data_IF_359495709626
#
_entry.id   IF_359495709626
#
_cell.length_a   1.000
_cell.length_b   1.000
_cell.length_c   1.000
_cell.angle_alpha   90.00
_cell.angle_beta   90.00
_cell.angle_gamma   90.00
#
_symmetry.space_group_name_H-M   'P 1'
#
loop_
_entity.id
_entity.type
_entity.pdbx_description
1 polymer ?
#
# COMPACT_ATOMS: atom_id res chain seq x y z
N UNK A 1 3.77 -41.05 -70.72
CA UNK A 1 2.97 -40.85 -70.03
C UNK A 1 3.13 -41.72 -68.81
N UNK A 2 3.20 -41.30 -67.85
CA UNK A 2 2.12 -42.00 -66.37
C UNK A 2 2.43 -40.68 -65.71
N UNK A 3 1.27 -40.30 -64.82
CA UNK A 3 1.35 -39.44 -64.02
C UNK A 3 1.50 -40.11 -62.80
N UNK A 4 1.93 -39.77 -61.85
CA UNK A 4 1.85 -40.46 -60.60
C UNK A 4 1.39 -38.94 -59.31
N UNK A 5 0.41 -38.86 -59.08
CA UNK A 5 0.19 -37.93 -57.93
C UNK A 5 1.17 -38.37 -56.21
N UNK A 6 1.87 -37.46 -55.92
CA UNK A 6 2.26 -37.47 -54.27
C UNK A 6 1.01 -36.76 -53.93
N UNK A 7 0.25 -37.44 -52.66
CA UNK A 7 -0.38 -36.75 -51.75
C UNK A 7 0.61 -36.89 -50.30
N UNK A 8 1.44 -35.61 -50.24
CA UNK A 8 1.80 -35.21 -48.49
C UNK A 8 1.08 -34.46 -47.57
N UNK A 9 0.77 -35.10 -46.61
CA UNK A 9 -0.12 -34.14 -45.75
C UNK A 9 1.52 -33.99 -44.88
N UNK A 10 1.70 -32.98 -44.26
CA UNK A 10 2.89 -32.63 -43.50
C UNK A 10 1.94 -32.86 -42.38
N UNK A 11 2.38 -33.77 -41.57
CA UNK A 11 1.43 -33.54 -39.84
C UNK A 11 3.37 -32.86 -39.71
N UNK A 12 2.55 -31.48 -39.01
CA UNK A 12 3.52 -30.79 -38.39
C UNK A 12 3.51 -30.26 -37.39
N UNK A 13 4.33 -31.19 -36.53
CA UNK A 13 4.75 -31.39 -35.02
C UNK A 13 5.51 -30.09 -35.55
N UNK A 14 4.59 -28.99 -34.53
CA UNK A 14 5.12 -27.97 -33.49
C UNK A 14 5.60 -28.12 -32.35
N UNK A 15 7.05 -28.29 -31.78
CA UNK A 15 7.70 -28.50 -31.02
C UNK A 15 7.83 -26.97 -30.67
N UNK A 16 7.17 -26.45 -30.27
CA UNK A 16 7.39 -24.75 -29.32
C UNK A 16 7.89 -25.33 -28.06
N UNK A 17 9.56 -24.98 -28.07
CA UNK A 17 10.11 -25.12 -26.86
C UNK A 17 10.63 -23.20 -26.96
N UNK A 18 10.01 -23.14 -26.36
CA UNK A 18 9.52 -21.48 -25.62
C UNK A 18 10.58 -21.34 -24.32
N UNK A 19 11.72 -21.41 -25.00
CA UNK A 19 12.98 -21.06 -23.77
C UNK A 19 12.87 -19.23 -23.48
N UNK A 20 12.19 -18.84 -22.53
CA UNK A 20 11.80 -17.66 -21.54
C UNK A 20 13.03 -17.60 -20.90
N UNK A 21 14.23 -16.29 -21.48
CA UNK A 21 14.88 -15.88 -21.16
C UNK A 21 14.38 -14.47 -20.04
N UNK A 22 15.09 -14.36 -18.59
CA UNK A 22 14.91 -13.20 -18.00
C UNK A 22 15.34 -12.12 -18.89
N UNK A 23 14.81 -11.38 -18.99
CA UNK A 23 15.79 -9.73 -19.68
C UNK A 23 16.77 -9.23 -19.25
N UNK A 24 17.66 -8.29 -19.98
CA UNK A 24 19.14 -8.54 -19.48
C UNK A 24 18.61 -7.01 -18.89
N UNK A 25 18.98 -6.53 -17.59
CA UNK A 25 18.30 -5.72 -16.71
C UNK A 25 19.45 -4.52 -17.31
N UNK A 26 19.35 -3.45 -17.74
CA UNK A 26 20.39 -2.41 -17.89
C UNK A 26 20.13 -0.98 -17.30
N UNK A 27 20.97 0.02 -16.91
CA UNK A 27 21.01 0.89 -16.41
C UNK A 27 22.40 1.75 -17.00
N UNK A 28 22.22 3.09 -17.46
CA UNK A 28 23.45 4.04 -17.83
C UNK A 28 24.08 4.72 -16.68
N UNK A 29 25.37 4.71 -16.58
CA UNK A 29 26.44 5.38 -15.90
C UNK A 29 27.05 7.10 -16.27
N UNK A 30 26.34 7.88 -16.04
CA UNK A 30 26.88 9.07 -16.55
C UNK A 30 27.98 9.80 -15.77
N UNK A 31 28.69 9.92 -16.52
CA UNK A 31 30.30 10.63 -15.97
C UNK A 31 30.21 12.13 -16.47
N UNK A 32 29.94 12.96 -15.04
CA UNK A 32 30.11 14.25 -15.31
C UNK A 32 31.32 14.80 -15.58
N UNK A 33 32.31 15.61 -15.79
CA UNK A 33 33.49 16.13 -16.09
C UNK A 33 33.09 17.36 -16.09
N UNK A 34 34.10 18.49 -15.37
CA UNK A 34 34.56 19.52 -15.78
C UNK A 34 35.85 19.98 -15.76
N UNK A 35 36.25 21.35 -16.38
CA UNK A 35 37.58 21.85 -16.96
C UNK A 35 37.65 23.07 -16.36
N UNK A 36 38.63 23.14 -15.90
CA UNK A 36 38.93 24.41 -15.23
C UNK A 36 40.03 24.97 -16.09
N UNK A 37 40.08 25.76 -16.25
CA UNK A 37 41.12 26.52 -17.37
C UNK A 37 41.94 27.82 -16.80
N UNK A 38 42.95 28.39 -16.99
CA UNK A 38 43.79 29.06 -16.26
C UNK A 38 43.97 30.00 -17.61
N UNK A 39 43.72 31.21 -17.97
CA UNK A 39 43.63 32.52 -19.23
C UNK A 39 45.14 32.56 -19.18
N UNK A 40 45.61 33.53 -19.80
CA UNK A 40 47.12 34.15 -19.82
C UNK A 40 47.05 35.40 -18.99
N UNK A 41 45.58 35.76 -18.74
CA UNK A 41 46.20 37.08 -17.53
C UNK A 41 46.33 36.50 -16.05
N UNK A 42 45.63 35.05 -15.97
CA UNK A 42 45.69 34.82 -15.05
C UNK A 42 44.42 34.18 -13.84
N UNK A 43 43.25 34.91 -14.73
CA UNK A 43 41.74 34.14 -14.46
C UNK A 43 41.64 32.77 -14.73
N UNK A 44 40.98 32.25 -13.63
CA UNK A 44 40.73 30.78 -13.66
C UNK A 44 39.14 30.53 -14.10
N UNK A 45 39.07 29.94 -15.16
CA UNK A 45 37.89 29.84 -15.86
C UNK A 45 37.59 28.71 -15.58
N UNK A 46 35.92 27.80 -14.75
CA UNK A 46 35.79 26.31 -14.31
C UNK A 46 34.44 26.42 -15.03
N UNK A 47 34.13 25.11 -15.54
CA UNK A 47 32.69 24.94 -15.94
C UNK A 47 32.13 24.31 -14.90
N UNK A 48 30.70 24.86 -14.85
CA UNK A 48 29.82 24.37 -13.70
C UNK A 48 29.55 23.28 -13.94
N UNK A 49 28.98 21.94 -13.43
CA UNK A 49 27.95 21.08 -13.36
C UNK A 49 26.73 21.14 -13.72
N UNK A 50 25.84 20.52 -14.57
CA UNK A 50 24.79 20.76 -14.38
C UNK A 50 23.92 20.50 -13.01
N UNK A 51 22.40 21.58 -12.95
CA UNK A 51 22.23 21.93 -11.86
C UNK A 51 21.61 20.54 -10.87
N UNK A 52 21.40 19.52 -11.89
CA UNK A 52 21.01 18.32 -11.12
C UNK A 52 22.14 17.40 -10.62
N UNK A 53 23.28 17.55 -10.97
CA UNK A 53 24.39 16.60 -10.86
C UNK A 53 24.70 17.56 -9.61
N UNK A 54 24.85 16.82 -7.73
CA UNK A 54 24.81 17.82 -7.02
C UNK A 54 26.28 17.02 -6.27
N UNK A 55 26.14 15.63 -6.26
CA UNK A 55 26.88 15.17 -5.19
C UNK A 55 27.79 14.28 -6.43
N UNK A 56 29.26 14.07 -5.71
CA UNK A 56 30.22 13.20 -6.62
C UNK A 56 29.60 11.86 -7.54
N UNK A 57 28.76 11.13 -6.29
CA UNK A 57 28.20 9.85 -6.57
C UNK A 57 26.72 9.93 -6.52
N UNK A 58 25.47 9.89 -7.74
CA UNK A 58 24.32 10.05 -6.97
C UNK A 58 23.41 8.86 -8.09
N UNK A 59 22.35 8.70 -7.43
CA UNK A 59 21.00 7.36 -8.34
C UNK A 59 20.14 8.46 -8.64
N UNK A 60 19.92 7.83 -10.04
CA UNK A 60 19.12 8.40 -10.89
C UNK A 60 17.71 8.35 -9.88
N UNK A 61 16.24 8.97 -10.47
CA UNK A 61 14.59 9.34 -10.08
C UNK A 61 14.61 7.55 -10.38
N UNK A 62 14.59 7.04 -11.67
CA UNK A 62 13.99 5.76 -11.59
C UNK A 62 14.63 4.45 -10.56
N UNK A 63 16.03 4.63 -9.82
CA UNK A 63 16.58 3.46 -9.23
C UNK A 63 15.86 4.03 -7.73
N UNK A 64 15.69 5.37 -7.63
CA UNK A 64 15.12 5.71 -6.32
C UNK A 64 13.42 5.14 -6.44
N UNK A 65 12.85 5.42 -7.20
CA UNK A 65 11.48 5.10 -7.45
C UNK A 65 11.55 2.64 -7.31
N UNK A 66 12.39 2.66 -7.90
CA UNK A 66 12.22 1.20 -7.88
C UNK A 66 12.67 1.03 -6.18
N UNK A 67 13.88 1.48 -5.61
CA UNK A 67 13.55 0.97 -4.10
C UNK A 67 12.78 1.49 -3.12
N UNK A 68 11.83 2.50 -3.93
CA UNK A 68 10.53 3.01 -2.86
C UNK A 68 9.63 1.48 -3.05
N UNK A 69 9.51 1.18 -4.42
CA UNK A 69 8.71 0.52 -5.00
C UNK A 69 8.54 -0.89 -4.17
N UNK A 70 10.19 -1.61 -4.29
CA UNK A 70 10.46 -2.53 -3.60
C UNK A 70 10.27 -2.79 -1.92
N UNK A 71 10.35 -1.99 -1.08
CA UNK A 71 9.59 -1.85 0.61
C UNK A 71 8.55 -1.39 0.60
N UNK A 72 7.60 -0.57 -0.29
CA UNK A 72 6.72 0.15 0.10
C UNK A 72 5.51 -0.61 -0.60
N UNK A 73 5.60 -1.06 -2.15
CA UNK A 73 4.47 -1.81 -3.37
C UNK A 73 4.77 -3.01 -2.44
N UNK A 74 6.16 -3.83 -2.75
CA UNK A 74 6.17 -5.19 -2.53
C UNK A 74 6.66 -5.82 -1.30
N UNK A 75 6.11 -4.52 -0.20
CA UNK A 75 6.65 -4.75 1.56
C UNK A 75 8.24 -5.71 1.91
N UNK A 76 9.06 -5.73 0.85
CA UNK A 76 10.32 -5.95 0.94
C UNK A 76 10.80 -5.37 2.43
N UNK A 77 11.87 -6.18 3.34
CA UNK A 77 12.80 -5.47 4.22
C UNK A 77 13.72 -5.07 3.35
N UNK A 78 14.31 -3.92 4.31
CA UNK A 78 14.98 -2.70 3.59
C UNK A 78 16.25 -3.74 3.46
N UNK A 79 17.06 -4.38 4.00
CA UNK A 79 18.03 -5.14 3.66
C UNK A 79 17.84 -6.62 2.48
N UNK A 80 16.57 -6.96 2.18
CA UNK A 80 16.59 -7.72 1.22
C UNK A 80 16.29 -6.92 0.08
N UNK A 81 15.58 -6.08 0.22
CA UNK A 81 15.42 -4.71 -0.85
C UNK A 81 17.20 -4.49 -1.83
N UNK A 82 17.63 -4.12 -1.31
CA UNK A 82 19.25 -3.62 -1.07
C UNK A 82 19.88 -5.11 -1.53
N UNK A 83 20.18 -5.76 -1.42
CA UNK A 83 20.50 -7.25 -1.80
C UNK A 83 20.01 -7.47 -3.11
N UNK A 84 18.69 -7.52 -3.44
CA UNK A 84 18.29 -7.63 -4.55
C UNK A 84 18.36 -6.81 -5.82
N UNK A 85 18.51 -5.22 -5.22
CA UNK A 85 19.19 -4.24 -6.23
C UNK A 85 20.59 -4.73 -6.35
N UNK A 86 21.04 -4.85 -5.56
CA UNK A 86 22.63 -5.41 -6.31
C UNK A 86 22.69 -6.78 -6.76
N UNK A 87 21.94 -8.00 -6.79
CA UNK A 87 21.44 -9.07 -7.30
C UNK A 87 21.32 -9.01 -8.75
N UNK A 88 20.82 -8.26 -9.32
CA UNK A 88 20.01 -7.70 -10.06
C UNK A 88 20.57 -6.46 -10.93
N UNK A 89 20.89 -5.70 -10.30
CA UNK A 89 21.73 -4.77 -11.26
C UNK A 89 23.57 -4.56 -10.86
N UNK A 90 23.77 -4.55 -10.02
CA UNK A 90 25.17 -5.03 -9.64
C UNK A 90 25.48 -3.68 -9.11
N UNK A 91 24.07 -2.97 -8.00
CA UNK A 91 24.16 -1.76 -7.65
C UNK A 91 24.50 -1.63 -5.87
N UNK A 92 25.71 -1.51 -5.81
CA UNK A 92 25.59 -1.54 -3.77
C UNK A 92 24.88 -0.35 -3.48
N UNK A 93 23.57 -0.13 -2.67
CA UNK A 93 23.25 0.54 -1.92
C UNK A 93 23.20 0.39 -0.72
N UNK A 94 22.83 1.12 -0.05
CA UNK A 94 22.78 0.83 1.60
C UNK A 94 21.55 0.92 1.84
N UNK A 95 20.97 0.06 3.10
CA UNK A 95 19.42 0.00 3.41
C UNK A 95 19.12 1.43 4.40
N UNK A 96 20.14 2.25 4.62
CA UNK A 96 19.65 3.58 4.85
C UNK A 96 19.70 4.30 4.42
N UNK A 97 20.17 3.94 2.98
CA UNK A 97 19.93 4.94 1.66
C UNK A 97 18.86 5.03 1.17
N UNK A 98 18.05 3.79 1.02
CA UNK A 98 16.73 3.01 0.59
C UNK A 98 15.68 3.97 1.69
N UNK A 99 15.88 3.62 2.89
CA UNK A 99 15.22 4.49 4.69
C UNK A 99 15.43 5.82 3.87
N UNK A 100 16.24 6.46 3.59
CA UNK A 100 16.35 7.92 3.21
C UNK A 100 15.70 8.19 1.99
N UNK A 101 15.12 7.63 1.32
CA UNK A 101 14.30 7.63 -0.34
C UNK A 101 13.16 7.37 0.03
N UNK A 102 12.80 6.43 1.09
CA UNK A 102 11.54 6.38 1.47
C UNK A 102 10.48 7.68 2.08
N UNK A 103 11.16 8.29 2.66
CA UNK A 103 11.64 9.42 3.68
C UNK A 103 11.33 10.49 2.46
N UNK A 104 12.01 10.61 1.86
CA UNK A 104 11.92 12.00 0.54
C UNK A 104 10.49 11.77 -0.14
N UNK A 105 10.06 10.36 -0.75
CA UNK A 105 8.92 9.71 -1.05
C UNK A 105 7.84 9.93 -0.45
N UNK A 106 7.81 9.92 1.00
CA UNK A 106 6.76 10.66 1.89
C UNK A 106 6.38 11.69 1.98
N UNK A 107 7.15 12.76 2.19
CA UNK A 107 7.10 13.52 1.42
C UNK A 107 6.81 14.26 0.52
N UNK A 108 7.19 13.91 -0.78
CA UNK A 108 6.65 13.98 -2.11
C UNK A 108 5.11 13.64 -2.35
N UNK A 109 4.89 12.63 -1.23
CA UNK A 109 3.48 12.00 -1.55
C UNK A 109 2.51 12.53 -0.31
N UNK A 110 2.70 13.51 0.33
CA UNK A 110 1.99 13.93 1.31
C UNK A 110 0.43 14.58 1.02
N UNK A 111 0.59 15.20 -0.39
CA UNK A 111 -0.82 15.62 -0.94
C UNK A 111 -1.54 15.03 -1.47
N UNK A 112 -1.04 13.68 -1.77
CA UNK A 112 -1.51 13.10 -2.45
C UNK A 112 -2.39 12.07 -1.19
N UNK A 113 -1.66 11.69 -0.20
CA UNK A 113 -2.44 10.67 1.06
C UNK A 113 -3.51 12.05 1.74
N UNK A 114 -3.08 13.32 1.60
CA UNK A 114 -3.92 14.29 2.54
C UNK A 114 -5.53 13.79 1.22
N UNK A 115 -5.19 14.37 -0.08
CA UNK A 115 -6.67 13.86 -0.69
C UNK A 115 -7.51 13.05 -0.84
N UNK A 116 -6.45 12.25 -0.84
CA UNK A 116 -7.22 10.90 -0.13
C UNK A 116 -7.98 10.62 0.74
N UNK A 117 -7.84 11.12 1.90
CA UNK A 117 -8.41 11.39 3.60
C UNK A 117 -9.02 12.23 2.89
N UNK A 118 -9.25 13.12 2.11
CA UNK A 118 -10.48 14.43 1.95
C UNK A 118 -11.38 13.10 0.94
N UNK A 119 -11.44 13.02 -0.07
CA UNK A 119 -12.33 11.77 -0.70
C UNK A 119 -12.35 11.09 -0.03
N UNK A 120 -12.15 10.07 0.85
CA UNK A 120 -12.67 9.09 2.01
C UNK A 120 -13.76 9.82 2.50
N UNK A 121 -13.46 10.78 3.55
CA UNK A 121 -14.34 11.53 3.92
C UNK A 121 -15.39 12.15 3.03
N UNK A 122 -15.43 12.58 2.36
CA UNK A 122 -16.76 12.60 0.98
C UNK A 122 -17.47 11.55 0.31
N UNK A 123 -16.66 10.51 0.37
CA UNK A 123 -17.21 9.11 0.12
C UNK A 123 -18.37 8.59 0.57
N UNK A 124 -19.36 7.95 0.02
CA UNK A 124 -20.55 7.54 0.00
C UNK A 124 -20.41 6.28 0.94
N UNK A 125 -19.55 5.74 1.09
CA UNK A 125 -19.42 4.71 1.66
C UNK A 125 -17.55 4.30 1.74
N UNK A 126 -17.47 4.22 3.87
CA UNK A 126 -16.00 4.24 3.85
C UNK A 126 -16.09 2.46 4.90
N UNK A 127 -15.04 1.77 4.45
CA UNK A 127 -14.45 0.55 5.58
C UNK A 127 -13.61 1.21 6.36
N UNK A 128 -13.84 1.45 7.40
CA UNK A 128 -12.57 1.18 9.10
C UNK A 128 -12.19 0.08 9.37
N UNK A 129 -11.05 -0.50 9.82
CA UNK A 129 -10.53 -1.22 10.60
C UNK A 129 -9.27 -1.08 11.20
N UNK A 130 -8.89 -1.42 11.82
CA UNK A 130 -7.88 -1.38 13.09
C UNK A 130 -7.03 -2.54 13.24
N UNK A 131 -5.65 -2.66 13.30
CA UNK A 131 -4.69 -4.00 13.21
C UNK A 131 -3.41 -3.50 13.82
N UNK A 132 -3.11 -4.21 14.69
CA UNK A 132 -2.17 -4.14 16.17
C UNK A 132 -0.72 -4.48 15.25
N UNK A 133 0.19 -4.10 15.36
CA UNK A 133 1.55 -3.79 14.83
C UNK A 133 2.84 -3.70 16.04
N UNK A 134 3.92 -4.00 15.84
CA UNK A 134 4.88 -3.60 16.55
C UNK A 134 5.74 -2.56 16.07
N UNK A 135 6.04 -1.63 16.48
CA UNK A 135 7.37 0.08 15.90
C UNK A 135 7.88 -0.26 17.31
N UNK A 136 9.74 -0.38 17.25
CA UNK A 136 10.54 -0.52 17.76
C UNK A 136 10.12 -1.47 19.35
N UNK A 137 9.52 -2.39 19.12
CA UNK A 137 8.55 -3.55 20.02
C UNK A 137 7.69 -3.15 21.03
N UNK A 138 6.93 -1.67 20.48
CA UNK A 138 6.15 -0.84 21.77
C UNK A 138 4.92 -1.37 20.30
N UNK A 139 3.73 -1.91 21.51
CA UNK A 139 2.47 -2.19 20.15
C UNK A 139 1.55 -0.60 19.49
N UNK A 140 1.99 -0.56 18.64
CA UNK A 140 0.99 0.55 17.57
C UNK A 140 -0.30 0.10 16.99
N UNK A 141 -0.90 0.60 16.86
CA UNK A 141 -2.21 0.42 15.64
C UNK A 141 -1.98 0.53 14.71
N UNK A 142 -2.43 -0.08 13.12
CA UNK A 142 -2.69 0.57 11.86
C UNK A 142 -4.41 0.72 11.45
N UNK A 143 -4.49 2.11 11.30
CA UNK A 143 -6.03 2.27 11.25
C UNK A 143 -6.00 2.59 9.50
N UNK A 144 -7.15 2.02 9.17
CA UNK A 144 -7.28 1.82 7.50
C UNK A 144 -8.88 2.94 7.70
N UNK A 145 -8.49 3.38 6.47
CA UNK A 145 -9.96 3.97 5.93
C UNK A 145 -10.08 3.68 4.42
N UNK A 146 -11.14 3.18 4.32
CA UNK A 146 -11.07 2.68 2.74
C UNK A 146 -12.20 2.32 2.05
N UNK A 147 -12.39 2.54 0.37
CA UNK A 147 -13.39 2.28 -0.77
C UNK A 147 -13.05 1.52 -1.53
N UNK A 148 -13.35 1.11 -2.26
CA UNK A 148 -13.44 0.82 -3.40
C UNK A 148 -12.05 0.51 -4.51
N UNK A 149 -11.58 1.97 -4.57
CA UNK A 149 -10.73 2.65 -4.80
C UNK A 149 -9.51 3.14 -4.32
N UNK A 150 -9.45 3.54 -3.32
CA UNK A 150 -8.72 4.14 -1.81
C UNK A 150 -9.20 3.24 -0.62
N UNK A 151 -7.31 3.92 -0.55
CA UNK A 151 -6.98 3.73 0.86
C UNK A 151 -6.15 4.49 1.14
N UNK A 152 -6.42 4.50 2.81
CA UNK A 152 -5.77 5.62 3.72
C UNK A 152 -4.82 4.41 4.46
N UNK A 153 -3.97 4.68 5.07
CA UNK A 153 -3.54 3.55 6.27
C UNK A 153 -2.79 5.25 7.14
N UNK A 154 -3.03 5.09 8.82
CA UNK A 154 -2.76 5.74 9.59
C UNK A 154 -2.05 4.93 11.06
N UNK A 155 -0.60 5.34 11.21
CA UNK A 155 -0.36 4.74 12.31
C UNK A 155 -0.36 5.68 14.22
N UNK A 156 -0.58 5.15 14.82
CA UNK A 156 -0.98 5.47 16.28
C UNK A 156 -0.96 4.82 16.98
N UNK A 157 -0.59 5.13 18.24
CA UNK A 157 0.31 4.38 19.24
C UNK A 157 -0.83 3.97 20.40
N UNK A 158 -2.19 4.61 20.21
CA UNK A 158 -3.63 3.99 20.77
C UNK A 158 -4.44 3.43 19.10
N UNK A 159 -5.61 2.39 20.15
CA UNK A 159 -6.64 1.80 19.58
C UNK A 159 -7.65 2.96 19.47
N UNK A 160 -8.43 2.58 18.72
CA UNK A 160 -10.02 3.71 18.82
C UNK A 160 -9.92 5.13 19.16
N UNK A 161 -11.04 5.46 19.74
CA UNK A 161 -11.72 7.15 19.39
C UNK A 161 -10.32 7.85 19.48
N UNK A 162 -9.31 7.96 20.10
CA UNK A 162 -8.24 8.94 20.45
C UNK A 162 -7.65 8.98 19.02
N UNK A 163 -7.23 7.85 18.78
CA UNK A 163 -6.24 7.67 17.45
C UNK A 163 -7.10 8.37 16.11
N UNK A 164 -8.63 7.74 16.24
CA UNK A 164 -9.84 8.15 15.26
C UNK A 164 -9.69 9.18 15.19
N UNK A 165 -9.97 9.86 16.40
CA UNK A 165 -10.28 11.28 16.22
C UNK A 165 -8.98 12.15 15.65
N UNK A 166 -7.80 11.71 16.09
CA UNK A 166 -6.97 12.29 15.69
C UNK A 166 -6.27 12.43 13.97
N UNK A 167 -6.82 11.65 13.77
CA UNK A 167 -6.68 11.18 12.03
C UNK A 167 -7.56 11.94 11.39
N UNK A 168 -8.72 12.34 11.72
CA UNK A 168 -10.01 12.99 11.59
C UNK A 168 -10.60 12.90 10.34
N UNK A 169 -10.39 11.60 9.63
CA UNK A 169 -11.21 10.95 8.58
C UNK A 169 -12.60 10.80 8.67
N UNK A 170 -12.83 9.69 9.58
CA UNK A 170 -14.06 9.24 10.07
C UNK A 170 -14.76 9.61 11.40
N UNK A 171 -14.59 10.87 11.72
CA UNK A 171 -15.20 12.04 12.76
C UNK A 171 -15.91 12.76 11.74
N UNK A 172 -15.19 13.15 10.32
CA UNK A 172 -15.88 13.91 9.05
C UNK A 172 -16.82 13.40 8.08
N UNK A 173 -16.61 11.87 7.97
CA UNK A 173 -17.06 11.25 6.74
C UNK A 173 -18.56 11.89 6.49
N UNK A 174 -19.14 11.95 5.44
CA UNK A 174 -20.50 11.95 4.98
C UNK A 174 -21.54 10.82 4.60
N UNK A 175 -20.63 9.81 4.23
CA UNK A 175 -21.36 8.32 4.30
C UNK A 175 -21.36 7.38 4.99
N UNK A 176 -21.64 6.11 4.62
CA UNK A 176 -21.90 4.67 5.54
C UNK A 176 -21.15 4.23 5.62
N UNK A 177 -20.74 3.92 6.86
CA UNK A 177 -19.08 3.32 7.66
C UNK A 177 -19.34 1.88 7.95
N UNK A 178 -18.66 1.11 7.54
CA UNK A 178 -18.92 -0.59 7.48
C UNK A 178 -17.67 -0.62 8.30
N UNK A 179 -18.14 -1.06 9.44
CA UNK A 179 -17.00 -1.91 10.28
C UNK A 179 -17.14 -3.30 10.81
N UNK A 180 -16.08 -3.39 11.67
CA UNK A 180 -15.96 -4.99 12.50
C UNK A 180 -16.85 -5.38 13.74
N UNK A 181 -17.50 -3.82 13.88
CA UNK A 181 -19.11 -4.31 15.14
C UNK A 181 -17.88 -3.79 16.46
N UNK A 182 -16.90 -3.29 16.16
CA UNK A 182 -16.04 -3.09 17.70
C UNK A 182 -16.62 -1.64 17.92
N UNK A 183 -16.55 -2.00 19.20
CA UNK A 183 -17.75 -0.82 19.82
C UNK A 183 -17.12 0.63 20.20
N UNK A 184 -16.37 1.10 19.54
CA UNK A 184 -15.74 2.59 19.75
C UNK A 184 -16.53 3.03 18.77
N UNK A 185 -16.09 2.86 17.46
CA UNK A 185 -16.61 2.84 16.07
C UNK A 185 -18.52 3.52 16.05
N UNK A 186 -19.21 3.08 16.76
CA UNK A 186 -20.22 3.44 17.25
C UNK A 186 -21.01 4.78 18.37
N UNK A 187 -19.70 5.33 18.65
CA UNK A 187 -19.39 6.44 18.99
C UNK A 187 -19.52 7.77 17.90
N UNK A 188 -19.47 7.03 16.66
CA UNK A 188 -19.34 8.37 15.71
C UNK A 188 -20.87 8.43 15.51
N UNK A 189 -21.61 8.76 15.97
CA UNK A 189 -23.26 9.07 16.05
C UNK A 189 -23.40 9.33 14.91
N UNK A 190 -22.89 10.18 13.97
CA UNK A 190 -23.12 11.15 12.99
C UNK A 190 -23.10 10.40 11.56
N UNK A 191 -23.31 8.94 11.49
CA UNK A 191 -23.52 7.86 10.06
C UNK A 191 -24.35 7.00 10.42
N UNK A 192 -24.82 6.58 9.35
CA UNK A 192 -25.34 5.20 9.33
C UNK A 192 -24.12 3.90 8.99
N UNK A 193 -24.30 3.45 10.41
CA UNK A 193 -23.77 1.96 10.15
C UNK A 193 -23.72 0.77 9.40
N UNK A 194 -23.10 0.11 8.78
CA UNK A 194 -22.75 -1.03 8.55
C UNK A 194 -21.62 -2.13 8.65
N UNK A 195 -22.49 -3.43 8.87
CA UNK A 195 -21.36 -4.23 9.67
C UNK A 195 -20.77 -5.21 8.17
N UNK A 196 -19.14 -5.22 8.76
CA UNK A 196 -18.41 -5.65 7.82
C UNK A 196 -18.82 -7.69 7.74
N UNK A 197 -19.63 -6.99 6.32
CA UNK A 197 -20.03 -8.95 6.36
C UNK A 197 -18.30 -10.31 6.22
N UNK A 198 -17.30 -9.69 5.89
CA UNK A 198 -16.62 -10.75 6.02
C UNK A 198 -15.83 -11.22 7.44
N UNK A 199 -16.27 -10.15 8.55
CA UNK A 199 -16.17 -10.35 9.70
C UNK A 199 -16.79 -11.18 10.02
N UNK A 200 -18.49 -10.96 10.09
CA UNK A 200 -19.46 -11.80 10.11
C UNK A 200 -19.52 -12.97 9.73
N UNK A 201 -19.35 -13.34 8.67
CA UNK A 201 -18.89 -14.86 7.76
C UNK A 201 -17.63 -15.27 8.97
N UNK A 202 -16.59 -14.73 9.00
CA UNK A 202 -15.16 -15.30 10.07
C UNK A 202 -15.96 -15.76 11.30
N UNK A 203 -15.87 -14.67 12.02
CA UNK A 203 -17.17 -15.17 13.21
C UNK A 203 -18.08 -16.49 13.00
N UNK A 204 -19.03 -16.43 12.38
CA UNK A 204 -20.21 -17.48 12.01
C UNK A 204 -19.56 -18.83 11.57
N UNK A 205 -18.74 -18.61 10.62
CA UNK A 205 -17.79 -20.28 10.48
C UNK A 205 -16.81 -20.71 11.97
N UNK A 206 -16.32 -19.61 12.20
CA UNK A 206 -15.88 -20.57 13.56
C UNK A 206 -16.68 -20.89 14.46
N UNK A 207 -17.42 -19.88 15.06
CA UNK A 207 -18.77 -20.58 16.20
C UNK A 207 -19.58 -21.99 15.88
N UNK A 208 -19.42 -22.06 14.06
CA UNK A 208 -19.59 -24.02 14.08
C UNK A 208 -18.26 -25.18 13.61
N UNK A 209 -17.51 -24.67 14.42
CA UNK A 209 -16.92 -25.96 15.11
C UNK A 209 -16.92 -26.30 16.57
N UNK A 210 -16.98 -27.70 16.58
CA UNK A 210 -16.97 -28.24 17.73
C UNK A 210 -16.36 -28.38 18.70
N UNK A 211 -16.60 -27.64 19.89
CA UNK A 211 -15.49 -27.42 20.58
C UNK A 211 -15.51 -25.99 21.33
N UNK A 212 -15.73 -25.04 20.74
CA UNK A 212 -15.60 -23.68 21.00
C UNK A 212 -17.00 -23.16 21.66
N UNK A 213 -17.58 -22.75 22.85
CA UNK A 213 -18.40 -22.41 23.86
C UNK A 213 -17.39 -20.83 23.26
N UNK A 214 -18.59 -19.95 22.65
CA UNK A 214 -18.53 -18.86 22.86
C UNK A 214 -17.77 -17.83 23.32
N UNK A 215 -16.73 -17.08 22.06
CA UNK A 215 -16.00 -15.60 22.12
C UNK A 215 -16.75 -14.61 21.58
N UNK A 216 -17.71 -13.83 22.28
CA UNK A 216 -18.01 -12.71 22.11
C UNK A 216 -18.30 -12.26 20.43
N UNK A 217 -18.93 -11.81 19.82
CA UNK A 217 -19.12 -10.36 19.11
C UNK A 217 -20.73 -10.46 18.90
N UNK A 218 -21.52 -11.50 18.58
CA UNK A 218 -22.88 -11.71 17.86
C UNK A 218 -23.92 -11.11 19.59
N UNK A 219 -23.53 -10.73 20.93
CA UNK A 219 -24.23 -10.25 21.28
C UNK A 219 -24.76 -8.61 21.39
N UNK A 220 -24.09 -7.95 20.41
CA UNK A 220 -24.52 -6.62 20.33
C UNK A 220 -25.34 -6.80 18.92
N UNK A 221 -25.42 -7.65 17.95
CA UNK A 221 -26.19 -7.89 16.96
C UNK A 221 -27.17 -7.97 17.51
N UNK A 222 -27.88 -8.50 18.94
CA UNK A 222 -29.35 -8.97 19.35
C UNK A 222 -29.84 -7.51 20.26
N UNK A 223 -28.91 -6.62 20.04
CA UNK A 223 -29.01 -5.48 21.27
C UNK A 223 -29.54 -4.22 20.60
N UNK A 224 -28.57 -3.66 19.87
CA UNK A 224 -28.89 -2.80 18.56
C UNK A 224 -29.84 -2.44 17.59
N UNK A 225 -29.60 -3.69 16.89
CA UNK A 225 -30.65 -3.95 15.43
C UNK A 225 -32.29 -3.73 15.91
N UNK A 226 -32.38 -4.95 17.25
CA UNK A 226 -33.82 -5.08 18.05
C UNK A 226 -34.62 -3.31 18.26
N UNK A 227 -33.59 -2.66 18.58
CA UNK A 227 -34.52 -1.55 19.47
C UNK A 227 -34.52 -0.49 18.86
N UNK A 228 -34.18 -0.40 17.39
CA UNK A 228 -34.26 0.84 16.14
C UNK A 228 -35.67 0.36 15.57
N UNK A 229 -35.87 -0.84 15.75
CA UNK A 229 -37.11 -1.36 14.58
C UNK A 229 -38.63 -1.84 15.25
N UNK A 230 -38.51 -1.68 16.69
CA UNK A 230 -39.64 -2.27 17.75
C UNK A 230 -39.86 -0.85 18.69
N UNK A 231 -39.39 0.23 18.05
CA UNK A 231 -40.03 1.36 19.19
C UNK A 231 -41.57 2.08 18.55
N UNK A 232 -42.26 1.20 17.99
CA UNK A 232 -43.61 2.01 17.31
C UNK A 232 -44.67 1.08 17.74
N UNK A 233 -44.73 -0.56 18.23
CA UNK A 233 -45.69 -1.13 18.52
C UNK A 233 -45.41 -1.53 19.97
N UNK A 234 -46.53 -0.64 20.86
CA UNK A 234 -46.82 -1.37 21.82
C UNK A 234 -47.92 -2.08 21.79
N UNK A 235 -48.11 -3.25 21.66
CA UNK A 235 -49.40 -4.25 21.81
C UNK A 235 -49.88 -4.39 23.28
N UNK A 236 -51.31 -4.06 23.68
CA UNK A 236 -51.24 -4.27 25.19
C UNK A 236 -52.34 -5.40 25.16
N UNK A 237 -51.79 -6.02 26.51
CA UNK A 237 -52.56 -6.70 26.98
C UNK A 237 -54.16 -6.54 27.45
#
# INVERSE_FOLDING_TARGET
MKNYVRVEAPISCQIHEGFSRCPVVAFDIVEHRTLSVRCQCGQLHSSAFPANVTEPVQYGPNVRALAVHLTQGQMLPFARAAELIRDVYGLAISPGTLVAWVGEARLALQGTADLIAQYLRDAALVNADESGLRVAGQLHWLHIAANDTLTWYGLHAKRGMEAITAHAILPHRSGVLVHDCWSPYWKLDDATHALCNAHLLRELLWSNLPGHLNRWKIHHLRSNTWQQENGRHSIPA
#
